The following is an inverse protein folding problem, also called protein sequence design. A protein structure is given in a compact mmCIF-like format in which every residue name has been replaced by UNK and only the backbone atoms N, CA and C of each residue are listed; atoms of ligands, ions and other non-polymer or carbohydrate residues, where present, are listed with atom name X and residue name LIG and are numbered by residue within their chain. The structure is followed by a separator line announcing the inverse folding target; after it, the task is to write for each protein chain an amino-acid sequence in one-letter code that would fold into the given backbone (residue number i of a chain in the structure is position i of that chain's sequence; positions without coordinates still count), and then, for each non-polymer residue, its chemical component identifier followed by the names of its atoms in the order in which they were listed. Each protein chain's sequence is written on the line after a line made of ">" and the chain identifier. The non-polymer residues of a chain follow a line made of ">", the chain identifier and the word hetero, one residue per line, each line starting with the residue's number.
data_IF_130871479084
#
_entry.id   IF_130871479084
#
_cell.length_a   1.000
_cell.length_b   1.000
_cell.length_c   1.000
_cell.angle_alpha   90.00
_cell.angle_beta   90.00
_cell.angle_gamma   90.00
#
_symmetry.space_group_name_H-M   'P 1'
#
loop_
_entity.id
_entity.type
_entity.pdbx_description
1 polymer ?
#
# COMPACT_ATOMS: atom_id res chain seq x y z
N UNK A 1 -23.18 7.71 -11.14
CA UNK A 1 -22.29 6.94 -11.57
C UNK A 1 -20.93 7.25 -10.77
N UNK A 2 -20.80 6.41 -10.08
CA UNK A 2 -18.74 6.83 -9.34
C UNK A 2 -18.17 6.70 -10.26
N UNK A 3 -16.75 7.92 -10.20
CA UNK A 3 -15.72 7.86 -10.59
C UNK A 3 -14.68 6.54 -10.49
N UNK A 4 -14.19 5.64 -11.54
CA UNK A 4 -13.33 4.86 -11.18
C UNK A 4 -12.21 5.69 -10.38
N UNK A 5 -12.33 4.09 -9.51
CA UNK A 5 -10.86 4.64 -8.31
C UNK A 5 -9.96 3.31 -8.58
N UNK A 6 -8.72 3.96 -8.26
CA UNK A 6 -7.85 2.68 -8.33
C UNK A 6 -7.06 2.74 -6.90
N UNK A 7 -6.58 1.65 -6.27
CA UNK A 7 -6.05 1.40 -5.06
C UNK A 7 -4.28 1.64 -5.55
N UNK A 8 -3.98 1.80 -4.28
CA UNK A 8 -2.41 2.62 -4.10
C UNK A 8 -1.86 1.20 -3.44
N UNK A 9 -1.03 0.53 -4.15
CA UNK A 9 -0.44 -0.94 -3.84
C UNK A 9 0.54 -0.97 -2.60
N UNK A 10 0.92 0.63 -2.14
CA UNK A 10 1.29 0.43 -1.01
C UNK A 10 1.43 1.26 0.03
N UNK A 11 -0.11 2.07 0.34
CA UNK A 11 -0.95 2.52 1.40
C UNK A 11 -2.27 1.75 0.98
N UNK A 12 -2.61 1.42 0.59
CA UNK A 12 -4.05 0.65 0.43
C UNK A 12 -5.17 1.44 0.43
N UNK A 13 -4.68 2.77 -0.40
CA UNK A 13 -6.31 4.15 -0.12
C UNK A 13 -6.20 4.08 -1.69
N UNK A 14 -7.77 4.78 -1.73
CA UNK A 14 -8.08 4.87 -3.34
C UNK A 14 -8.04 5.94 -3.90
N UNK A 15 -7.70 6.08 -5.35
CA UNK A 15 -6.85 7.42 -5.66
C UNK A 15 -8.35 7.35 -6.91
N UNK A 16 -8.21 8.91 -7.58
CA UNK A 16 -8.97 8.98 -9.22
C UNK A 16 -7.68 8.09 -9.73
N UNK A 17 -7.89 7.62 -11.22
CA UNK A 17 -6.87 6.99 -11.91
C UNK A 17 -6.36 8.11 -12.78
N UNK A 18 -6.11 9.36 -12.40
CA UNK A 18 -5.57 10.46 -13.05
C UNK A 18 -4.10 10.85 -11.65
N UNK A 19 -4.63 10.55 -10.41
CA UNK A 19 -4.30 11.55 -9.68
C UNK A 19 -3.36 10.20 -8.89
N UNK A 20 -3.56 8.89 -9.00
CA UNK A 20 -2.83 7.74 -8.72
C UNK A 20 -1.46 8.26 -9.29
N UNK A 21 -0.96 8.52 -10.44
CA UNK A 21 0.12 8.49 -11.19
C UNK A 21 0.85 9.81 -10.57
N UNK A 22 0.26 10.87 -9.62
CA UNK A 22 1.01 12.04 -8.76
C UNK A 22 1.35 11.41 -7.46
N UNK A 23 0.01 10.08 -6.99
CA UNK A 23 0.53 9.79 -5.45
C UNK A 23 1.55 8.62 -5.42
N UNK A 24 1.56 7.97 -6.17
CA UNK A 24 2.43 6.87 -6.22
C UNK A 24 3.58 6.98 -5.78
N UNK A 25 4.61 8.20 -6.70
CA UNK A 25 5.80 8.67 -6.46
C UNK A 25 6.03 8.84 -5.10
N UNK A 26 5.15 9.91 -4.87
CA UNK A 26 5.42 10.41 -3.11
C UNK A 26 4.86 9.36 -1.97
N UNK A 27 3.92 8.40 -2.24
CA UNK A 27 3.67 7.71 -1.32
C UNK A 27 5.33 6.74 -1.40
N UNK A 28 6.01 6.38 -2.27
CA UNK A 28 7.11 5.56 -2.18
C UNK A 28 8.03 6.46 -1.54
N UNK A 29 8.11 7.22 -1.72
CA UNK A 29 9.36 8.65 -1.43
C UNK A 29 9.28 8.32 0.21
N UNK A 30 7.89 8.65 0.63
CA UNK A 30 7.41 8.56 2.28
C UNK A 30 8.05 7.34 2.74
N UNK A 31 7.74 5.74 2.48
CA UNK A 31 8.36 4.81 2.77
C UNK A 31 8.92 4.52 3.13
N UNK A 32 10.16 4.83 1.96
CA UNK A 32 11.51 4.80 2.18
C UNK A 32 12.38 5.70 3.09
N UNK A 33 11.59 6.75 3.05
CA UNK A 33 11.69 7.69 4.57
C UNK A 33 11.82 6.71 5.45
N UNK A 34 10.48 6.42 6.07
CA UNK A 34 10.32 6.04 7.49
C UNK A 34 10.76 4.64 6.99
N UNK A 35 10.88 3.64 6.24
CA UNK A 35 11.81 2.81 6.42
C UNK A 35 13.15 2.71 6.92
N UNK A 36 14.11 3.58 6.25
CA UNK A 36 15.10 3.95 6.65
C UNK A 36 15.34 4.23 7.91
N UNK A 37 14.47 5.01 9.07
CA UNK A 37 14.16 5.11 9.89
C UNK A 37 14.47 4.17 10.97
N UNK A 38 14.05 2.77 10.67
CA UNK A 38 13.98 1.64 11.68
C UNK A 38 15.37 1.14 11.31
N UNK A 39 15.37 0.20 12.78
CA UNK A 39 16.68 -0.41 12.53
C UNK A 39 16.67 -1.12 11.88
N UNK A 40 17.85 -1.40 11.30
CA UNK A 40 18.05 -2.79 10.11
C UNK A 40 17.28 -3.88 10.16
N UNK A 41 16.88 -4.43 11.23
CA UNK A 41 16.32 -5.47 11.67
C UNK A 41 14.73 -5.48 11.63
N UNK A 42 14.26 -4.30 11.60
CA UNK A 42 12.46 -3.96 11.08
C UNK A 42 12.46 -3.44 10.13
N UNK A 43 13.41 -2.99 8.88
CA UNK A 43 13.05 -3.00 7.51
C UNK A 43 12.73 -3.65 6.95
N UNK A 44 11.76 -3.28 6.15
CA UNK A 44 11.07 -3.92 4.91
C UNK A 44 11.49 -3.75 3.95
N UNK A 45 10.78 -5.20 3.25
CA UNK A 45 11.47 -5.18 1.55
C UNK A 45 11.00 -4.41 0.71
N UNK A 46 11.23 -3.22 -0.18
CA UNK A 46 10.16 -2.49 -1.13
C UNK A 46 8.90 -3.07 -1.41
N UNK A 47 7.99 -2.63 -1.72
CA UNK A 47 6.39 -3.17 -1.97
C UNK A 47 6.87 -3.49 -3.90
N UNK A 48 7.18 -4.44 -4.69
CA UNK A 48 6.72 -4.73 -5.79
C UNK A 48 5.28 -4.11 -6.55
N UNK A 49 5.43 -3.39 -7.30
CA UNK A 49 4.41 -3.39 -8.09
C UNK A 49 3.89 -4.19 -8.60
N UNK A 50 2.37 -4.98 -8.20
CA UNK A 50 1.28 -5.84 -9.22
C UNK A 50 2.01 -5.81 -10.31
N UNK A 51 2.56 -7.12 -11.00
CA UNK A 51 2.45 -7.25 -12.67
C UNK A 51 1.33 -7.09 -13.40
N UNK A 52 0.51 -7.18 -13.03
CA UNK A 52 -0.80 -7.05 -13.45
C UNK A 52 -1.43 -5.47 -13.70
N UNK A 53 -0.50 -4.75 -12.51
CA UNK A 53 -0.66 -3.12 -12.63
C UNK A 53 0.23 -2.75 -13.72
N UNK A 54 1.44 -3.28 -13.96
CA UNK A 54 2.40 -2.61 -15.08
C UNK A 54 1.67 -3.15 -16.06
N UNK A 55 1.29 -4.43 -16.47
CA UNK A 55 0.70 -4.53 -17.67
C UNK A 55 -0.44 -3.82 -17.97
N UNK A 56 -1.45 -3.26 -17.56
CA UNK A 56 -1.99 -2.26 -17.58
C UNK A 56 -1.48 -0.71 -17.88
N UNK A 57 -0.48 -0.60 -17.29
CA UNK A 57 -0.42 1.42 -17.62
C UNK A 57 0.45 1.22 -18.79
N UNK A 58 1.42 0.26 -18.81
CA UNK A 58 2.15 0.08 -20.33
C UNK A 58 2.01 -0.86 -21.67
N UNK A 59 0.55 -1.38 -21.06
CA UNK A 59 -0.36 -2.01 -22.59
C UNK A 59 -1.78 -1.80 -22.27
N UNK A 60 -2.38 -0.32 -22.37
CA UNK A 60 -3.85 0.09 -22.51
C UNK A 60 -4.29 -0.86 -23.44
N UNK A 61 -4.84 -2.30 -23.56
CA UNK A 61 -5.59 -2.37 -24.54
C UNK A 61 -6.62 -2.05 -24.66
N UNK A 62 -7.33 -2.01 -25.43
CA UNK A 62 -8.90 -1.74 -25.85
C UNK A 62 -9.89 -2.46 -25.68
N UNK A 63 -9.99 -3.27 -23.92
CA UNK A 63 -10.16 -4.67 -23.51
C UNK A 63 -10.35 -4.15 -22.01
N UNK A 64 -12.11 -4.37 -21.53
CA UNK A 64 -12.30 -4.09 -20.13
C UNK A 64 -11.65 -4.85 -18.78
N UNK A 65 -10.56 -4.49 -18.44
CA UNK A 65 -10.04 -4.56 -17.20
C UNK A 65 -10.91 -5.07 -16.44
N UNK A 66 -11.02 -5.74 -15.44
CA UNK A 66 -11.59 -5.79 -14.26
C UNK A 66 -10.62 -5.07 -13.23
N UNK A 67 -11.26 -3.75 -13.04
CA UNK A 67 -10.50 -2.81 -12.29
C UNK A 67 -10.29 -3.74 -10.48
N UNK A 68 -11.55 -3.84 -10.41
CA UNK A 68 -11.69 -4.13 -9.44
C UNK A 68 -10.33 -5.38 -8.87
N UNK A 69 -10.40 -6.35 -10.03
CA UNK A 69 -9.22 -7.17 -9.61
C UNK A 69 -7.93 -6.73 -9.80
N UNK A 70 -7.84 -5.45 -10.36
CA UNK A 70 -6.37 -4.36 -10.01
C UNK A 70 -6.37 -4.08 -8.98
N UNK A 71 -7.46 -3.39 -8.19
CA UNK A 71 -8.05 -2.61 -7.10
C UNK A 71 -7.45 -3.79 -6.07
N UNK A 72 -7.70 -4.97 -6.16
CA UNK A 72 -7.65 -6.40 -5.40
C UNK A 72 -6.31 -6.85 -4.97
N UNK A 73 -5.73 -6.71 -6.44
CA UNK A 73 -4.10 -7.20 -6.57
C UNK A 73 -2.85 -5.99 -5.36
N UNK A 74 -3.15 -4.68 -5.63
CA UNK A 74 -3.01 -3.52 -5.13
C UNK A 74 -2.94 -3.53 -3.27
N UNK A 75 -4.22 -3.94 -2.96
CA UNK A 75 -4.67 -3.80 -1.87
C UNK A 75 -3.96 -5.27 -1.28
N UNK A 76 -3.97 -5.97 -1.93
CA UNK A 76 -3.36 -7.36 -1.19
C UNK A 76 -1.64 -6.92 -0.86
N UNK A 77 -1.01 -5.88 -2.03
CA UNK A 77 0.29 -5.53 -1.86
C UNK A 77 0.61 -4.84 -0.80
N UNK A 78 -0.87 -3.61 -0.56
CA UNK A 78 -0.59 -3.11 0.32
C UNK A 78 -0.50 -3.40 2.23
N UNK A 79 -1.61 -4.87 2.10
CA UNK A 79 -1.64 -5.36 3.17
C UNK A 79 -0.31 -6.45 3.76
N UNK A 80 0.74 -6.23 2.54
CA UNK A 80 2.34 -7.02 3.10
C UNK A 80 2.82 -6.03 3.46
N UNK A 81 2.54 -4.69 3.66
CA UNK A 81 3.19 -3.45 4.20
C UNK A 81 2.95 -3.28 5.73
N UNK A 82 2.16 -3.97 6.18
CA UNK A 82 1.66 -4.00 7.34
C UNK A 82 1.93 -4.85 8.72
N UNK A 83 2.66 -4.13 9.65
CA UNK A 83 3.28 -5.32 10.76
C UNK A 83 2.19 -5.21 11.69
N UNK A 84 2.04 -6.42 12.67
CA UNK A 84 1.81 -6.99 13.72
C UNK A 84 1.96 -6.19 14.67
N UNK A 85 1.32 -5.95 15.59
CA UNK A 85 1.67 -5.55 17.15
C UNK A 85 1.65 -6.29 18.02
N UNK A 86 2.86 -6.96 18.94
CA UNK A 86 3.41 -7.60 19.58
C UNK A 86 2.04 -7.66 20.72
N UNK A 87 1.50 -6.93 21.03
CA UNK A 87 0.68 -7.00 22.26
C UNK A 87 -1.47 -7.86 22.06
N UNK A 88 -1.48 -7.18 20.74
CA UNK A 88 -3.08 -7.12 20.65
C UNK A 88 -3.12 -8.11 19.48
N UNK A 89 -2.07 -8.32 18.54
CA UNK A 89 -1.82 -8.64 17.01
C UNK A 89 -2.31 -8.51 15.88
N UNK A 90 -3.14 -6.79 16.21
CA UNK A 90 -3.56 -5.86 14.81
C UNK A 90 -2.35 -5.37 13.93
N UNK A 91 -2.76 -5.18 12.67
CA UNK A 91 -1.61 -4.98 11.93
C UNK A 91 -1.65 -3.07 11.76
N UNK A 92 -1.06 -2.68 11.28
CA UNK A 92 -0.40 -1.22 11.32
C UNK A 92 0.69 -0.89 10.05
N UNK A 93 0.45 0.14 9.64
CA UNK A 93 1.72 0.95 8.78
C UNK A 93 2.58 1.13 10.68
N UNK A 94 3.92 1.21 10.26
CA UNK A 94 5.34 1.13 10.95
C UNK A 94 4.67 2.47 12.00
N UNK A 95 4.20 4.10 11.02
CA UNK A 95 4.48 5.37 11.57
C UNK A 95 3.20 5.01 12.97
N UNK A 96 2.44 4.24 12.23
CA UNK A 96 1.01 4.21 13.02
C UNK A 96 0.80 2.95 14.43
N UNK A 97 1.90 1.80 14.13
CA UNK A 97 2.14 0.89 15.06
C UNK A 97 2.92 1.76 16.38
N UNK A 98 3.85 2.84 16.69
CA UNK A 98 4.39 3.33 16.96
C UNK A 98 3.64 3.95 18.46
N UNK A 99 2.55 4.40 17.98
CA UNK A 99 1.28 5.29 18.11
C UNK A 99 0.60 4.63 19.11
N UNK A 100 0.47 3.18 17.93
CA UNK A 100 -0.71 2.44 18.59
C UNK A 100 -0.37 1.72 19.54
N UNK A 101 1.25 1.27 20.00
CA UNK A 101 1.43 0.45 21.06
C UNK A 101 1.90 1.35 22.11
N UNK A 102 1.90 2.38 22.72
CA UNK A 102 1.70 3.43 23.62
C UNK A 102 0.37 3.04 24.55
N UNK A 103 -0.39 3.22 23.85
CA UNK A 103 -1.99 2.63 24.76
C UNK A 103 -2.40 1.34 24.05
N UNK A 104 -1.72 0.78 23.90
CA UNK A 104 -2.15 -0.54 23.45
C UNK A 104 -2.70 -1.84 24.77
N UNK A 105 -3.89 -2.36 24.51
CA UNK A 105 -3.87 -3.14 25.83
C UNK A 105 -4.24 -4.64 25.03
N UNK A 106 -3.70 -5.89 25.93
CA UNK A 106 -3.97 -7.46 25.64
C UNK A 106 -5.24 -7.68 25.30
N UNK A 107 -6.19 -8.28 24.66
CA UNK A 107 -7.31 -8.85 24.14
C UNK A 107 -7.79 -9.66 25.36
#
# INVERSE_FOLDING_TARGET
>A
RRTPTVTCYICGHEYGTKSISIHEPQCLKKWHRENNMLPKNLRRPESKKPELILSFFNFPAKGFYDLDSLNEAAWISSQNQLVPCDVCGRTFLPDRLIIHQRSCKPK
#
